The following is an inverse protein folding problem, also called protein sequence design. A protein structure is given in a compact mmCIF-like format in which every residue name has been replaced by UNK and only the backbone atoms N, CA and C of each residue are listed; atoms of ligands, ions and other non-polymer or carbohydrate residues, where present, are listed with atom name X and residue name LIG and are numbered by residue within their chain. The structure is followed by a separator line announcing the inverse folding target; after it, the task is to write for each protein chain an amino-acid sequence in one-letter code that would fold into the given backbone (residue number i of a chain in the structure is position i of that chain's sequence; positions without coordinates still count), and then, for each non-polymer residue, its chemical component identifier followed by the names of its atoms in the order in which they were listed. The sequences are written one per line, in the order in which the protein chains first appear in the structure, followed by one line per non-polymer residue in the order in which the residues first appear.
data_IF_415474305156
#
_entry.id   IF_415474305156
#
_cell.length_a   1.000
_cell.length_b   1.000
_cell.length_c   1.000
_cell.angle_alpha   90.00
_cell.angle_beta   90.00
_cell.angle_gamma   90.00
#
_symmetry.space_group_name_H-M   'P 1'
#
loop_
_entity.id
_entity.type
_entity.pdbx_description
1 polymer ?
#
# COMPACT_ATOMS: atom_id res chain seq x y z
N UNK A 1 27.88 27.41 20.10
CA UNK A 1 26.49 27.63 19.54
C UNK A 1 25.81 25.94 19.55
N UNK A 2 25.77 25.43 20.31
CA UNK A 2 24.99 24.05 20.09
C UNK A 2 24.23 23.61 19.49
N UNK A 3 23.95 22.80 18.08
CA UNK A 3 23.31 22.83 17.30
C UNK A 3 22.20 21.59 17.45
N UNK A 4 21.42 21.93 18.61
CA UNK A 4 20.43 21.17 19.70
C UNK A 4 19.33 21.26 18.32
N UNK A 5 19.20 19.66 18.13
CA UNK A 5 18.17 19.57 16.99
C UNK A 5 16.77 20.00 17.37
N UNK A 6 15.86 20.76 16.74
CA UNK A 6 14.54 21.50 17.30
C UNK A 6 13.71 20.46 18.31
N UNK A 7 13.52 20.84 19.38
CA UNK A 7 12.17 20.20 20.19
C UNK A 7 10.52 20.69 19.80
N UNK A 8 10.10 19.95 19.86
CA UNK A 8 8.57 20.17 19.26
C UNK A 8 8.11 20.59 20.24
N UNK A 9 7.23 21.76 20.26
CA UNK A 9 6.90 22.81 21.00
C UNK A 9 5.63 22.82 21.17
N UNK A 10 5.05 21.55 20.62
CA UNK A 10 3.64 21.06 20.48
C UNK A 10 2.90 20.60 21.46
N UNK A 11 1.56 20.35 21.81
CA UNK A 11 0.76 20.17 22.51
C UNK A 11 0.94 19.14 23.06
N UNK A 12 0.18 18.42 24.64
CA UNK A 12 0.59 17.38 25.03
C UNK A 12 0.50 15.74 24.22
N UNK A 13 -0.31 15.76 23.14
CA UNK A 13 -0.54 14.72 21.82
C UNK A 13 0.29 14.53 20.99
N UNK A 14 1.44 15.91 21.03
CA UNK A 14 2.15 15.74 19.82
C UNK A 14 3.72 15.02 19.63
N UNK A 15 3.64 14.70 20.95
CA UNK A 15 4.67 13.20 21.08
C UNK A 15 4.21 11.93 20.47
N UNK A 16 2.78 11.76 20.83
CA UNK A 16 1.64 10.53 20.19
C UNK A 16 1.84 10.63 18.87
N UNK A 17 1.17 11.82 18.25
CA UNK A 17 1.29 12.09 17.05
C UNK A 17 2.49 11.73 16.02
N UNK A 18 3.64 12.23 16.98
CA UNK A 18 5.10 11.79 15.93
C UNK A 18 5.30 10.08 16.06
N UNK A 19 5.23 9.64 17.44
CA UNK A 19 4.98 8.07 17.61
C UNK A 19 4.56 7.48 16.43
N UNK A 20 3.48 7.91 16.49
CA UNK A 20 2.38 7.11 15.06
C UNK A 20 3.13 7.32 13.74
N UNK A 21 3.34 8.69 13.09
CA UNK A 21 3.85 9.02 11.94
C UNK A 21 5.35 8.07 11.77
N UNK A 22 5.99 7.88 13.39
CA UNK A 22 7.49 7.57 13.13
C UNK A 22 7.27 6.01 12.85
N UNK A 23 6.05 5.21 13.62
CA UNK A 23 6.24 4.05 13.62
C UNK A 23 5.41 3.43 12.24
N UNK A 24 4.75 4.29 11.68
CA UNK A 24 4.19 4.03 10.29
C UNK A 24 5.23 4.15 9.46
N UNK A 25 6.42 4.67 9.75
CA UNK A 25 7.28 5.07 8.43
C UNK A 25 8.35 3.88 8.75
N UNK A 26 8.48 3.40 9.65
CA UNK A 26 9.30 2.30 10.23
C UNK A 26 9.07 0.64 9.51
N UNK A 27 7.67 0.61 10.01
CA UNK A 27 6.86 -0.25 9.18
C UNK A 27 7.00 -0.31 7.51
N UNK A 28 7.02 0.82 7.12
CA UNK A 28 6.98 0.67 5.60
C UNK A 28 8.06 0.90 5.30
N UNK A 29 9.43 0.78 6.04
CA UNK A 29 10.59 0.92 5.23
C UNK A 29 11.04 -0.78 5.79
N UNK A 30 10.89 -1.55 6.81
CA UNK A 30 10.79 -2.98 7.45
C UNK A 30 10.00 -3.60 5.86
N UNK A 31 8.86 -3.66 5.68
CA UNK A 31 8.44 -3.86 4.42
C UNK A 31 8.69 -3.65 3.40
N UNK A 32 9.09 -2.92 2.82
CA UNK A 32 9.88 -2.53 1.54
C UNK A 32 11.35 -3.44 1.71
N UNK A 33 12.18 -3.37 2.90
CA UNK A 33 13.14 -4.10 2.51
C UNK A 33 13.09 -5.42 2.49
N UNK A 34 12.08 -6.38 3.98
CA UNK A 34 11.86 -7.24 3.50
C UNK A 34 11.30 -8.21 2.10
N UNK A 35 10.32 -7.29 1.67
CA UNK A 35 9.81 -7.46 0.06
C UNK A 35 10.87 -7.05 -0.93
N UNK A 36 11.56 -6.42 -0.97
CA UNK A 36 12.99 -5.85 -2.17
C UNK A 36 13.42 -7.09 -2.74
N UNK A 37 13.59 -7.99 -1.97
CA UNK A 37 14.08 -8.64 -2.90
C UNK A 37 13.00 -9.98 -3.80
N UNK A 38 12.05 -9.44 -3.59
CA UNK A 38 10.53 -9.84 -4.66
C UNK A 38 10.15 -8.90 -5.45
N UNK A 39 11.10 -7.93 -5.40
CA UNK A 39 10.89 -6.63 -6.17
C UNK A 39 9.37 -5.44 -5.52
N UNK A 40 9.18 -6.51 -4.66
CA UNK A 40 7.56 -5.99 -4.11
C UNK A 40 7.81 -4.47 -2.70
N UNK A 41 7.22 -3.40 -2.77
CA UNK A 41 6.80 -2.53 -1.96
C UNK A 41 6.03 -3.33 -1.09
N UNK A 42 5.30 -2.11 -0.14
CA UNK A 42 4.17 -2.36 1.32
C UNK A 42 3.28 -2.48 0.58
N UNK A 43 2.57 -1.75 -0.44
CA UNK A 43 1.76 -1.52 -1.09
C UNK A 43 1.15 -2.85 -2.11
N UNK A 44 2.06 -3.62 -2.86
CA UNK A 44 2.29 -4.55 -3.71
C UNK A 44 2.21 -6.11 -2.95
N UNK A 45 2.87 -6.16 -1.96
CA UNK A 45 2.18 -7.30 -0.56
C UNK A 45 1.17 -7.30 -0.07
N UNK A 46 0.57 -5.72 0.74
CA UNK A 46 -0.70 -6.22 0.87
C UNK A 46 -1.85 -6.16 -0.37
N UNK A 47 -1.56 -6.14 -1.22
CA UNK A 47 -2.70 -6.67 -2.43
C UNK A 47 -2.52 -7.85 -2.61
N UNK A 48 -1.37 -8.64 -2.40
CA UNK A 48 -1.32 -9.95 -2.66
C UNK A 48 -1.83 -10.65 -1.32
N UNK A 49 -1.75 -9.96 -0.40
CA UNK A 49 -2.47 -10.76 1.24
C UNK A 49 -3.80 -10.63 1.04
N UNK A 50 -4.41 -9.55 0.27
CA UNK A 50 -5.88 -9.39 0.29
C UNK A 50 -6.29 -10.62 -0.97
N UNK A 51 -5.78 -10.49 -1.90
CA UNK A 51 -5.81 -11.58 -3.04
C UNK A 51 -6.10 -13.00 -2.63
N UNK A 52 -5.02 -13.34 -1.86
CA UNK A 52 -4.76 -14.71 -1.43
C UNK A 52 -5.84 -15.10 0.28
N UNK A 53 -6.52 -14.00 1.13
CA UNK A 53 -6.67 -14.06 1.87
C UNK A 53 -8.72 -13.99 1.13
N UNK A 54 -9.10 -13.37 0.35
CA UNK A 54 -10.23 -13.28 0.06
C UNK A 54 -10.73 -13.68 -1.36
N UNK A 55 -9.13 -14.37 -1.99
CA UNK A 55 -9.30 -14.46 -3.74
C UNK A 55 -9.73 -13.78 -4.46
N UNK A 56 -10.38 -13.70 -5.69
CA UNK A 56 -10.33 -12.80 -6.62
C UNK A 56 -10.91 -11.26 -6.12
N UNK A 57 -10.36 -10.37 -6.50
CA UNK A 57 -10.92 -9.21 -6.06
C UNK A 57 -10.85 -7.58 -7.34
N UNK A 58 -11.58 -7.14 -7.46
CA UNK A 58 -12.11 -5.99 -8.48
C UNK A 58 -10.62 -4.79 -8.06
N UNK A 59 -10.28 -4.38 -9.04
CA UNK A 59 -9.24 -2.97 -8.82
C UNK A 59 -10.57 -2.57 -7.89
N UNK A 60 -11.48 -1.72 -8.34
CA UNK A 60 -12.29 -1.02 -7.07
C UNK A 60 -12.31 -1.14 -5.90
N UNK A 61 -12.48 -2.72 -5.15
CA UNK A 61 -12.01 -3.20 -3.98
C UNK A 61 -10.68 -3.45 -3.47
N UNK A 62 -10.02 -3.44 -4.68
CA UNK A 62 -8.07 -3.19 -4.17
C UNK A 62 -8.08 -1.64 -3.80
N UNK A 63 -8.66 -0.86 -4.66
CA UNK A 63 -7.94 0.27 -4.30
C UNK A 63 -8.64 0.68 -2.53
N UNK A 64 -10.25 0.67 -2.71
CA UNK A 64 -10.48 0.76 -1.31
C UNK A 64 -9.93 0.20 0.00
N UNK A 65 -9.72 -0.83 -0.23
CA UNK A 65 -9.15 -1.68 0.93
C UNK A 65 -7.58 -1.00 1.00
N UNK A 66 -6.90 -0.52 0.14
CA UNK A 66 -5.84 -0.18 0.21
C UNK A 66 -5.82 1.71 0.62
N UNK A 67 -6.87 2.02 0.71
CA UNK A 67 -7.02 3.74 0.36
C UNK A 67 -6.39 4.28 -0.62
N UNK A 68 -5.92 3.50 -1.53
CA UNK A 68 -5.62 4.19 -3.38
C UNK A 68 -6.94 4.66 -3.98
N UNK A 69 -6.23 5.93 -4.73
CA UNK A 69 -7.36 5.74 -6.09
C UNK A 69 -6.90 4.91 -6.86
N UNK A 70 -8.51 5.18 -8.14
CA UNK A 70 -8.19 4.08 -8.72
C UNK A 70 -7.24 3.70 -9.57
N UNK A 71 -7.01 4.79 -10.25
CA UNK A 71 -5.40 5.03 -10.89
C UNK A 71 -4.29 4.13 -10.37
N UNK A 72 -3.88 4.62 -9.43
CA UNK A 72 -2.72 3.59 -8.59
C UNK A 72 -2.72 2.35 -8.39
N UNK A 73 -3.94 1.85 -7.49
CA UNK A 73 -4.76 0.52 -7.69
C UNK A 73 -4.60 0.11 -9.43
N UNK A 74 -4.91 0.53 -10.23
CA UNK A 74 -4.61 0.26 -11.84
C UNK A 74 -2.91 -0.06 -12.10
N UNK A 75 -2.27 1.12 -12.12
CA UNK A 75 -0.54 1.13 -12.27
C UNK A 75 -0.35 -0.02 -11.44
N UNK A 76 -0.57 -0.31 -10.02
CA UNK A 76 0.28 -1.42 -9.33
C UNK A 76 -0.12 -2.56 -9.75
N UNK A 77 -1.86 -2.88 -10.04
CA UNK A 77 -2.07 -4.17 -11.05
C UNK A 77 -1.17 -4.37 -12.26
N UNK A 78 -1.51 -3.23 -13.20
CA UNK A 78 -0.16 -3.77 -14.07
C UNK A 78 1.14 -3.74 -14.02
N UNK A 79 2.06 -3.36 -13.11
CA UNK A 79 3.38 -3.03 -12.55
C UNK A 79 3.00 -5.07 -11.99
N UNK A 80 2.27 -5.52 -11.42
CA UNK A 80 2.59 -6.74 -10.83
C UNK A 80 2.05 -7.71 -11.96
N UNK A 81 1.26 -7.44 -12.98
CA UNK A 81 1.13 -8.31 -14.19
C UNK A 81 1.59 -8.49 -15.25
N UNK A 82 2.52 -7.22 -15.83
CA UNK A 82 3.92 -7.57 -16.11
C UNK A 82 4.92 -8.12 -15.81
N UNK A 83 4.80 -8.40 -14.60
CA UNK A 83 5.53 -9.15 -13.50
C UNK A 83 5.53 -11.12 -13.45
N UNK A 84 4.11 -11.13 -13.98
CA UNK A 84 3.56 -12.37 -13.88
C UNK A 84 3.48 -12.64 -12.47
N UNK A 85 3.01 -11.98 -11.70
CA UNK A 85 2.54 -12.17 -9.97
C UNK A 85 1.23 -12.53 -10.12
N UNK A 86 0.53 -11.86 -10.51
CA UNK A 86 -1.17 -11.88 -10.31
C UNK A 86 -1.48 -11.58 -12.49
N UNK A 87 -3.12 -12.55 -11.89
CA UNK A 87 -3.22 -12.25 -13.29
C UNK A 87 -4.85 -11.42 -13.43
N UNK A 88 -5.37 -10.52 -14.65
CA UNK A 88 -6.65 -10.25 -14.70
C UNK A 88 -7.48 -11.54 -15.58
N UNK A 89 -8.41 -11.43 -14.64
CA UNK A 89 -9.60 -12.34 -15.62
C UNK A 89 -10.56 -11.15 -15.71
N UNK A 90 -11.24 -11.52 -16.98
CA UNK A 90 -12.34 -10.46 -17.22
C UNK A 90 -13.56 -11.26 -16.43
N UNK A 91 -14.19 -10.24 -15.70
CA UNK A 91 -15.14 -10.50 -15.12
C UNK A 91 -16.40 -10.77 -16.18
N UNK A 92 -17.40 -11.99 -15.95
CA UNK A 92 -18.40 -12.78 -16.20
C UNK A 92 -19.45 -11.74 -16.59
N UNK A 93 -19.27 -10.46 -16.26
CA UNK A 93 -20.50 -9.45 -16.14
C UNK A 93 -20.23 -8.61 -16.82
N UNK A 94 -18.80 -8.05 -17.51
CA UNK A 94 -18.96 -7.11 -18.49
C UNK A 94 -19.61 -7.10 -19.88
N UNK A 95 -20.75 -7.40 -20.10
CA UNK A 95 -21.51 -7.47 -21.28
C UNK A 95 -22.69 -6.40 -20.78
N UNK A 96 -22.72 -6.19 -19.92
CA UNK A 96 -24.21 -5.21 -19.69
C UNK A 96 -23.87 -3.80 -18.89
N UNK A 97 -23.33 -2.72 -19.54
CA UNK A 97 -23.44 -1.31 -18.84
C UNK A 97 -23.13 -0.76 -20.34
N UNK A 98 -23.96 -0.49 -20.85
CA UNK A 98 -24.51 1.19 -21.84
C UNK A 98 -24.74 2.09 -20.86
#
# INVERSE_FOLDING_TARGET
MTDDPPKLTAGPWAPIEWSIMRAAREIRRSFDTVFSDFGLNLSGAALLALIVEHGPLSQTKLGSSLQMGRASAGALVDDLEKRGIVRRQASPSDNESG
#
